data_IF_048053824566
#
_entry.id   IF_048053824566
#
_cell.length_a   1.000
_cell.length_b   1.000
_cell.length_c   1.000
_cell.angle_alpha   90.00
_cell.angle_beta   90.00
_cell.angle_gamma   90.00
#
_symmetry.space_group_name_H-M   'P 1'
#
loop_
_entity.id
_entity.type
_entity.pdbx_description
1 polymer ?
2 water ?
#
# COMPACT_ATOMS: atom_id res chain seq x y z
N UNK A 6 23.30 15.03 -0.57
CA UNK A 6 22.17 14.24 -0.03
C UNK A 6 21.41 14.96 1.09
N UNK A 7 20.80 16.10 0.76
CA UNK A 7 19.94 16.77 1.72
C UNK A 7 18.75 15.89 2.16
N UNK A 8 18.06 16.34 3.21
CA UNK A 8 16.89 15.65 3.71
C UNK A 8 15.73 15.94 2.78
N UNK A 9 14.99 14.90 2.36
CA UNK A 9 13.84 15.16 1.52
C UNK A 9 12.69 15.77 2.29
N UNK A 10 11.77 16.38 1.55
CA UNK A 10 10.60 17.00 2.13
C UNK A 10 9.37 16.39 1.48
N UNK A 11 8.32 16.28 2.26
CA UNK A 11 7.09 15.69 1.85
C UNK A 11 5.95 16.72 2.06
N UNK A 12 5.02 16.76 1.13
CA UNK A 12 3.84 17.61 1.25
C UNK A 12 2.66 16.84 0.71
N UNK A 13 1.46 17.35 0.94
CA UNK A 13 0.24 16.67 0.50
C UNK A 13 -0.64 17.65 -0.25
N UNK A 14 -1.23 17.20 -1.34
CA UNK A 14 -2.24 17.98 -2.08
C UNK A 14 -3.53 17.16 -2.10
N UNK A 15 -4.70 17.79 -1.83
CA UNK A 15 -4.92 19.18 -1.43
C UNK A 15 -4.51 19.53 -0.01
N UNK A 16 -4.24 18.53 0.83
CA UNK A 16 -3.81 18.79 2.20
C UNK A 16 -3.84 17.53 3.03
N UNK A 17 -3.68 17.69 4.36
CA UNK A 17 -3.47 16.56 5.27
C UNK A 17 -4.78 15.90 5.70
N UNK A 18 -5.89 16.62 5.50
CA UNK A 18 -7.22 16.18 5.89
C UNK A 18 -8.04 15.85 4.64
N UNK A 19 -8.46 14.58 4.53
CA UNK A 19 -9.07 14.04 3.31
C UNK A 19 -10.37 13.37 3.64
N UNK A 20 -11.43 13.66 2.89
CA UNK A 20 -12.68 12.94 3.11
C UNK A 20 -12.63 11.48 2.60
N UNK A 21 -13.44 10.63 3.24
CA UNK A 21 -13.52 9.20 2.91
C UNK A 21 -13.93 9.01 1.44
N UNK A 22 -13.24 8.10 0.76
CA UNK A 22 -13.51 7.81 -0.67
C UNK A 22 -12.86 8.76 -1.67
N UNK A 23 -12.25 9.83 -1.17
CA UNK A 23 -11.62 10.84 -2.02
C UNK A 23 -10.16 10.42 -2.18
N UNK A 24 -9.33 11.35 -2.63
CA UNK A 24 -7.93 11.06 -2.93
C UNK A 24 -6.97 12.15 -2.42
N UNK A 25 -5.70 11.77 -2.29
CA UNK A 25 -4.65 12.66 -1.90
C UNK A 25 -3.43 12.35 -2.75
N UNK A 26 -2.62 13.37 -2.97
CA UNK A 26 -1.42 13.24 -3.76
C UNK A 26 -0.24 13.67 -2.89
N UNK A 27 0.68 12.75 -2.64
CA UNK A 27 1.88 13.04 -1.87
C UNK A 27 2.97 13.48 -2.82
N UNK A 28 3.63 14.58 -2.48
CA UNK A 28 4.70 15.12 -3.31
C UNK A 28 5.98 15.15 -2.48
N UNK A 29 6.91 14.26 -2.85
CA UNK A 29 8.26 14.24 -2.30
C UNK A 29 9.18 15.11 -3.14
N UNK A 30 10.09 15.82 -2.46
CA UNK A 30 11.13 16.64 -3.10
C UNK A 30 12.53 16.26 -2.60
N UNK A 31 13.50 16.29 -3.52
CA UNK A 31 14.90 16.02 -3.20
C UNK A 31 15.80 16.89 -4.07
N UNK A 32 17.10 16.60 -4.09
CA UNK A 32 18.03 17.35 -4.91
C UNK A 32 17.92 16.81 -6.32
N UNK A 33 18.52 17.48 -7.30
CA UNK A 33 18.59 16.89 -8.63
C UNK A 33 19.47 15.64 -8.63
N UNK A 34 19.13 14.70 -9.48
CA UNK A 34 19.94 13.51 -9.68
C UNK A 34 19.36 12.29 -9.00
N UNK A 35 18.16 12.46 -8.43
CA UNK A 35 17.38 11.35 -7.88
C UNK A 35 17.00 10.37 -8.96
N UNK A 36 17.26 9.09 -8.74
CA UNK A 36 16.79 8.04 -9.62
C UNK A 36 15.42 7.52 -9.14
N UNK A 37 15.34 7.20 -7.85
CA UNK A 37 14.09 6.67 -7.31
C UNK A 37 13.62 7.53 -6.13
N UNK A 38 12.31 7.77 -6.06
CA UNK A 38 11.68 8.26 -4.82
C UNK A 38 10.82 7.15 -4.23
N UNK A 39 10.88 6.98 -2.92
CA UNK A 39 10.03 6.04 -2.24
C UNK A 39 9.06 6.76 -1.33
N UNK A 40 7.77 6.45 -1.42
CA UNK A 40 6.79 6.86 -0.44
C UNK A 40 6.58 5.71 0.49
N UNK A 41 6.88 5.91 1.77
CA UNK A 41 6.88 4.84 2.76
C UNK A 41 5.89 5.13 3.88
N UNK A 42 5.04 4.16 4.24
CA UNK A 42 4.18 4.32 5.40
C UNK A 42 4.96 3.87 6.62
N UNK A 43 4.95 4.70 7.66
CA UNK A 43 5.80 4.47 8.82
C UNK A 43 5.22 3.36 9.71
N UNK A 44 3.93 3.17 9.56
CA UNK A 44 3.08 2.33 10.36
C UNK A 44 2.99 0.95 9.76
N UNK A 45 2.24 0.90 8.65
CA UNK A 45 1.84 -0.33 7.99
C UNK A 45 2.92 -0.75 7.00
N UNK A 46 3.97 0.06 6.86
CA UNK A 46 5.23 -0.38 6.27
C UNK A 46 5.21 -0.76 4.77
N UNK A 47 4.15 -0.38 4.06
CA UNK A 47 4.03 -0.56 2.63
C UNK A 47 4.85 0.53 1.95
N UNK A 48 5.60 0.19 0.91
CA UNK A 48 6.34 1.20 0.13
C UNK A 48 5.74 1.45 -1.25
N UNK A 49 6.14 2.58 -1.83
CA UNK A 49 5.77 2.90 -3.19
C UNK A 49 6.97 3.52 -3.87
N UNK A 50 7.54 2.87 -4.88
CA UNK A 50 8.68 3.41 -5.66
C UNK A 50 8.29 4.00 -7.04
N UNK A 51 8.92 5.11 -7.40
CA UNK A 51 8.88 5.56 -8.78
C UNK A 51 10.15 6.24 -9.28
N UNK A 52 10.32 6.19 -10.59
CA UNK A 52 11.40 6.83 -11.29
C UNK A 52 10.76 7.87 -12.22
N UNK A 53 9.54 8.28 -11.86
CA UNK A 53 8.77 9.24 -12.62
C UNK A 53 9.05 10.57 -11.97
N UNK A 54 10.28 11.05 -12.18
CA UNK A 54 10.83 12.20 -11.49
C UNK A 54 10.91 13.39 -12.44
N UNK A 55 10.52 14.56 -11.96
CA UNK A 55 10.59 15.78 -12.75
C UNK A 55 11.50 16.77 -12.04
N UNK A 56 12.07 17.71 -12.79
CA UNK A 56 12.91 18.73 -12.18
C UNK A 56 12.08 19.98 -11.95
N UNK A 57 11.92 20.35 -10.68
CA UNK A 57 11.11 21.49 -10.27
C UNK A 57 11.91 22.78 -10.19
N UNK A 58 13.25 22.67 -10.16
CA UNK A 58 14.14 23.85 -10.15
C UNK A 58 15.59 23.40 -10.39
N UNK A 59 16.56 24.33 -10.36
CA UNK A 59 17.95 23.91 -10.52
C UNK A 59 18.45 22.99 -9.42
N UNK A 60 17.97 23.19 -8.19
CA UNK A 60 18.38 22.38 -7.06
C UNK A 60 17.19 21.66 -6.42
N UNK A 61 16.29 21.10 -7.23
CA UNK A 61 15.11 20.42 -6.68
C UNK A 61 14.47 19.49 -7.70
N UNK A 62 14.30 18.23 -7.33
CA UNK A 62 13.52 17.28 -8.12
C UNK A 62 12.35 16.79 -7.25
N UNK A 63 11.27 16.36 -7.89
CA UNK A 63 10.09 15.91 -7.16
C UNK A 63 9.49 14.67 -7.83
N UNK A 64 8.65 13.97 -7.10
CA UNK A 64 7.91 12.84 -7.64
C UNK A 64 6.55 12.94 -6.98
N UNK A 65 5.49 12.57 -7.68
CA UNK A 65 4.14 12.62 -7.13
C UNK A 65 3.58 11.23 -6.95
N UNK A 66 2.82 11.01 -5.88
CA UNK A 66 2.15 9.73 -5.61
C UNK A 66 0.67 9.87 -5.26
N UNK A 67 -0.23 9.37 -6.09
CA UNK A 67 -1.66 9.49 -5.79
C UNK A 67 -2.22 8.26 -5.11
N UNK A 68 -2.95 8.47 -4.01
CA UNK A 68 -3.68 7.38 -3.38
C UNK A 68 -5.18 7.61 -3.50
N UNK A 69 -5.86 6.63 -4.09
CA UNK A 69 -7.25 6.77 -4.48
C UNK A 69 -8.20 6.14 -3.49
N UNK A 70 -9.42 6.65 -3.42
CA UNK A 70 -10.44 6.03 -2.58
C UNK A 70 -9.93 5.79 -1.16
N UNK A 71 -9.44 6.85 -0.52
CA UNK A 71 -8.89 6.73 0.83
C UNK A 71 -9.96 6.29 1.81
N UNK A 72 -9.57 5.44 2.74
CA UNK A 72 -10.41 5.06 3.86
C UNK A 72 -9.56 5.13 5.11
N UNK A 73 -10.17 4.77 6.25
CA UNK A 73 -9.44 4.71 7.54
C UNK A 73 -8.12 3.94 7.48
N UNK A 74 -8.04 2.94 6.60
CA UNK A 74 -6.80 2.20 6.41
C UNK A 74 -5.60 3.00 5.94
N UNK A 75 -5.82 4.04 5.13
CA UNK A 75 -4.67 4.81 4.63
C UNK A 75 -4.25 5.94 5.57
N UNK A 76 -5.01 6.18 6.62
CA UNK A 76 -4.66 7.23 7.57
C UNK A 76 -3.37 6.83 8.29
N UNK A 77 -2.48 7.80 8.50
CA UNK A 77 -1.26 7.61 9.27
C UNK A 77 -0.09 8.44 8.75
N UNK A 78 1.08 8.26 9.36
CA UNK A 78 2.30 8.97 8.98
C UNK A 78 2.97 8.43 7.69
N UNK A 79 3.32 9.32 6.77
CA UNK A 79 4.05 8.96 5.55
C UNK A 79 5.42 9.66 5.55
N UNK A 80 6.40 9.05 4.90
CA UNK A 80 7.74 9.64 4.86
C UNK A 80 8.29 9.45 3.45
N UNK A 81 9.22 10.31 3.00
CA UNK A 81 9.83 10.10 1.66
C UNK A 81 11.28 9.74 1.82
N UNK A 82 11.78 8.87 0.95
CA UNK A 82 13.22 8.62 0.84
C UNK A 82 13.58 8.63 -0.66
N UNK A 83 14.76 9.13 -1.01
CA UNK A 83 15.24 9.00 -2.40
C UNK A 83 16.55 8.22 -2.52
N UNK A 84 16.77 7.63 -3.69
CA UNK A 84 18.05 6.98 -3.99
C UNK A 84 18.74 7.87 -4.99
N UNK A 85 19.88 8.42 -4.60
CA UNK A 85 20.75 9.15 -5.52
C UNK A 85 21.97 8.25 -5.69
N UNK A 86 22.04 7.53 -6.82
CA UNK A 86 23.07 6.51 -7.03
C UNK A 86 24.44 6.97 -6.55
N UNK A 87 25.06 6.25 -5.62
CA UNK A 87 24.74 4.92 -5.13
C UNK A 87 24.27 4.87 -3.67
N UNK A 88 23.70 5.97 -3.15
CA UNK A 88 23.36 6.04 -1.73
C UNK A 88 21.91 6.46 -1.53
N UNK A 89 21.22 5.80 -0.58
CA UNK A 89 19.87 6.20 -0.17
C UNK A 89 19.96 7.32 0.84
N UNK A 90 19.01 8.26 0.75
CA UNK A 90 18.97 9.36 1.69
C UNK A 90 18.48 8.94 3.06
N UNK A 91 18.55 9.87 3.99
CA UNK A 91 17.86 9.80 5.27
C UNK A 91 16.38 9.97 4.94
N UNK A 92 15.49 9.58 5.84
CA UNK A 92 14.06 9.75 5.64
C UNK A 92 13.64 11.19 5.82
N UNK A 93 12.57 11.60 5.17
CA UNK A 93 11.98 12.92 5.44
C UNK A 93 11.26 12.93 6.78
N UNK A 94 10.96 14.13 7.29
CA UNK A 94 10.00 14.27 8.38
C UNK A 94 8.72 13.57 7.95
N UNK A 95 7.96 13.10 8.93
CA UNK A 95 6.71 12.44 8.63
C UNK A 95 5.63 13.43 8.34
N UNK A 96 4.57 12.94 7.71
CA UNK A 96 3.34 13.69 7.54
C UNK A 96 2.21 12.70 7.84
N UNK A 97 1.32 13.09 8.76
CA UNK A 97 0.14 12.31 9.07
C UNK A 97 -1.01 12.71 8.15
N UNK A 98 -1.59 11.70 7.50
CA UNK A 98 -2.83 11.86 6.79
C UNK A 98 -3.97 11.60 7.75
N UNK A 99 -4.91 12.55 7.82
CA UNK A 99 -6.17 12.37 8.56
C UNK A 99 -7.30 12.15 7.55
N UNK A 100 -7.96 11.00 7.69
CA UNK A 100 -9.14 10.66 6.92
C UNK A 100 -10.35 11.01 7.76
N UNK A 101 -11.06 12.09 7.41
CA UNK A 101 -12.24 12.53 8.20
C UNK A 101 -13.49 11.74 7.85
N UNK B 6 -22.47 12.82 -23.83
CA UNK B 6 -21.37 11.93 -23.41
C UNK B 6 -20.83 11.04 -24.57
N UNK B 7 -19.84 11.56 -25.31
CA UNK B 7 -19.20 10.78 -26.38
C UNK B 7 -18.28 9.68 -25.87
N UNK B 8 -17.98 8.73 -26.75
CA UNK B 8 -17.07 7.64 -26.46
C UNK B 8 -15.72 8.21 -26.05
N UNK B 9 -15.15 7.74 -24.92
CA UNK B 9 -13.85 8.27 -24.49
C UNK B 9 -12.68 7.75 -25.34
N UNK B 10 -11.48 8.18 -24.99
CA UNK B 10 -10.27 7.81 -25.71
C UNK B 10 -9.17 7.49 -24.70
N UNK B 11 -8.30 6.56 -25.07
CA UNK B 11 -7.18 6.17 -24.23
C UNK B 11 -5.88 6.28 -25.03
N UNK B 12 -4.81 6.63 -24.33
CA UNK B 12 -3.48 6.72 -24.86
C UNK B 12 -2.49 6.44 -23.74
N UNK B 13 -1.25 6.15 -24.09
CA UNK B 13 -0.25 5.75 -23.11
C UNK B 13 1.00 6.61 -23.24
N UNK B 14 1.54 7.02 -22.10
CA UNK B 14 2.69 7.92 -22.00
C UNK B 14 3.87 7.23 -21.31
N UNK B 15 5.02 7.12 -21.96
CA UNK B 15 5.45 7.66 -23.27
C UNK B 15 4.90 6.91 -24.48
N UNK B 16 4.34 5.72 -24.27
CA UNK B 16 3.86 4.92 -25.39
C UNK B 16 3.54 3.50 -25.01
N UNK B 17 3.20 2.70 -26.02
CA UNK B 17 2.69 1.36 -25.84
C UNK B 17 3.80 0.33 -25.69
N UNK B 18 5.05 0.75 -25.83
CA UNK B 18 6.17 -0.15 -25.64
C UNK B 18 7.00 0.34 -24.44
N UNK B 19 6.98 -0.47 -23.38
CA UNK B 19 7.64 -0.17 -22.13
C UNK B 19 8.63 -1.30 -21.81
N UNK B 20 9.83 -0.95 -21.35
CA UNK B 20 10.76 -1.99 -20.86
C UNK B 20 10.50 -2.38 -19.42
N UNK B 21 10.70 -3.67 -19.12
CA UNK B 21 10.60 -4.19 -17.76
C UNK B 21 11.21 -3.22 -16.75
N UNK B 22 10.51 -3.05 -15.63
CA UNK B 22 10.98 -2.21 -14.55
C UNK B 22 10.81 -0.71 -14.76
N UNK B 23 10.24 -0.31 -15.88
CA UNK B 23 10.03 1.11 -16.14
C UNK B 23 8.59 1.39 -15.81
N UNK B 24 8.12 2.60 -16.11
CA UNK B 24 6.75 2.95 -15.76
C UNK B 24 5.95 3.36 -16.97
N UNK B 25 4.64 3.32 -16.85
CA UNK B 25 3.77 3.80 -17.90
C UNK B 25 2.61 4.54 -17.27
N UNK B 26 2.06 5.49 -18.01
CA UNK B 26 0.94 6.26 -17.53
C UNK B 26 -0.17 6.19 -18.55
N UNK B 27 -1.30 5.58 -18.17
CA UNK B 27 -2.49 5.62 -19.04
C UNK B 27 -3.18 6.97 -18.91
N UNK B 28 -3.78 7.42 -20.00
CA UNK B 28 -4.48 8.70 -20.04
C UNK B 28 -5.84 8.51 -20.70
N UNK B 29 -6.89 8.65 -19.90
CA UNK B 29 -8.25 8.60 -20.39
C UNK B 29 -8.71 10.00 -20.63
N UNK B 30 -9.30 10.26 -21.80
CA UNK B 30 -9.83 11.57 -22.13
C UNK B 30 -11.33 11.47 -22.42
N UNK B 31 -12.04 12.48 -21.98
CA UNK B 31 -13.48 12.53 -22.14
C UNK B 31 -13.99 13.95 -22.15
N UNK B 32 -15.30 14.09 -22.07
CA UNK B 32 -15.91 15.40 -22.18
C UNK B 32 -15.65 16.25 -20.92
N UNK B 33 -16.27 17.43 -20.88
CA UNK B 33 -16.27 18.29 -19.71
C UNK B 33 -17.28 17.75 -18.69
N UNK B 34 -17.16 18.13 -17.42
CA UNK B 34 -18.08 17.66 -16.38
C UNK B 34 -18.06 16.16 -16.05
N UNK B 35 -16.89 15.53 -16.09
CA UNK B 35 -16.74 14.10 -15.77
C UNK B 35 -16.54 13.92 -14.28
N UNK B 36 -17.25 12.98 -13.67
CA UNK B 36 -17.03 12.69 -12.26
C UNK B 36 -15.90 11.68 -12.03
N UNK B 37 -15.95 10.56 -12.73
CA UNK B 37 -15.04 9.43 -12.51
C UNK B 37 -14.54 8.88 -13.82
N UNK B 38 -13.28 8.54 -13.88
CA UNK B 38 -12.73 7.76 -14.98
C UNK B 38 -12.37 6.39 -14.43
N UNK B 39 -12.68 5.36 -15.19
CA UNK B 39 -12.40 4.02 -14.77
C UNK B 39 -11.54 3.37 -15.82
N UNK B 40 -10.39 2.84 -15.40
CA UNK B 40 -9.48 2.08 -16.25
C UNK B 40 -9.69 0.62 -16.05
N UNK B 41 -9.92 -0.13 -17.13
CA UNK B 41 -10.09 -1.57 -17.06
C UNK B 41 -9.16 -2.36 -18.00
N UNK B 42 -8.88 -3.59 -17.62
CA UNK B 42 -8.13 -4.50 -18.46
C UNK B 42 -9.04 -5.60 -18.99
N UNK B 43 -8.67 -6.18 -20.13
CA UNK B 43 -9.36 -7.33 -20.70
C UNK B 43 -9.09 -8.59 -19.86
N UNK B 44 -7.97 -8.62 -19.14
CA UNK B 44 -7.59 -9.82 -18.36
C UNK B 44 -8.37 -9.96 -17.04
N UNK B 45 -8.82 -8.82 -16.50
CA UNK B 45 -9.12 -8.69 -15.08
C UNK B 45 -10.60 -8.48 -14.75
N UNK B 46 -10.97 -8.88 -13.55
CA UNK B 46 -12.32 -8.69 -13.02
C UNK B 46 -12.39 -7.42 -12.16
N UNK B 47 -11.30 -6.66 -12.14
CA UNK B 47 -11.14 -5.56 -11.21
C UNK B 47 -10.76 -4.29 -11.95
N UNK B 48 -11.10 -3.13 -11.38
CA UNK B 48 -10.91 -1.82 -12.09
C UNK B 48 -10.06 -0.78 -11.32
N UNK B 49 -9.85 0.38 -11.92
CA UNK B 49 -9.25 1.54 -11.24
C UNK B 49 -10.10 2.79 -11.39
N UNK B 50 -10.70 3.26 -10.30
CA UNK B 50 -11.42 4.53 -10.35
C UNK B 50 -10.54 5.68 -9.84
N UNK B 51 -10.65 6.82 -10.52
CA UNK B 51 -10.15 8.09 -10.00
C UNK B 51 -11.13 9.22 -10.25
N UNK B 52 -11.26 10.11 -9.26
CA UNK B 52 -12.04 11.34 -9.39
C UNK B 52 -11.12 12.57 -9.45
N UNK B 53 -9.86 12.34 -9.85
CA UNK B 53 -8.82 13.37 -9.99
C UNK B 53 -8.82 13.81 -11.45
N UNK B 54 -9.96 14.31 -11.88
CA UNK B 54 -10.12 14.76 -13.26
C UNK B 54 -9.32 16.05 -13.43
N UNK B 55 -8.75 16.26 -14.60
CA UNK B 55 -8.20 17.57 -14.95
C UNK B 55 -8.69 17.96 -16.33
N UNK B 56 -8.57 19.24 -16.67
CA UNK B 56 -9.00 19.75 -17.98
C UNK B 56 -7.82 19.73 -18.95
N UNK B 57 -8.03 19.25 -20.16
CA UNK B 57 -7.01 19.41 -21.24
C UNK B 57 -7.35 20.62 -22.09
N UNK B 58 -8.56 20.64 -22.63
CA UNK B 58 -9.04 21.77 -23.43
C UNK B 58 -10.37 22.27 -22.85
N UNK B 59 -10.95 23.34 -23.43
CA UNK B 59 -12.26 23.81 -22.97
C UNK B 59 -13.42 22.86 -23.22
N UNK B 60 -13.24 21.87 -24.08
CA UNK B 60 -14.28 20.87 -24.35
C UNK B 60 -13.91 19.49 -23.80
N UNK B 61 -12.67 19.33 -23.33
CA UNK B 61 -12.16 18.03 -22.99
C UNK B 61 -11.65 17.96 -21.53
N UNK B 62 -11.72 16.77 -20.94
CA UNK B 62 -11.15 16.55 -19.62
C UNK B 62 -10.44 15.20 -19.62
N UNK B 63 -9.60 14.95 -18.63
CA UNK B 63 -8.82 13.71 -18.62
C UNK B 63 -8.36 13.30 -17.24
N UNK B 64 -7.87 12.08 -17.16
CA UNK B 64 -7.35 11.51 -15.91
C UNK B 64 -6.20 10.59 -16.26
N UNK B 65 -5.29 10.41 -15.32
CA UNK B 65 -4.07 9.66 -15.53
C UNK B 65 -3.94 8.58 -14.49
N UNK B 66 -3.50 7.40 -14.90
CA UNK B 66 -3.20 6.32 -13.99
C UNK B 66 -1.77 5.83 -14.24
N UNK B 67 -0.88 5.90 -13.25
CA UNK B 67 0.52 5.49 -13.47
C UNK B 67 0.78 4.08 -12.91
N UNK B 68 1.39 3.21 -13.73
CA UNK B 68 1.85 1.90 -13.29
C UNK B 68 3.36 1.89 -13.23
N UNK B 69 3.91 1.60 -12.04
CA UNK B 69 5.36 1.52 -11.84
C UNK B 69 5.91 0.08 -11.90
N UNK B 70 7.18 -0.06 -12.28
CA UNK B 70 7.84 -1.38 -12.46
C UNK B 70 6.94 -2.34 -13.21
N UNK B 71 6.80 -2.06 -14.49
CA UNK B 71 6.02 -2.92 -15.34
C UNK B 71 6.62 -4.35 -15.33
N UNK B 72 5.74 -5.34 -15.28
CA UNK B 72 6.11 -6.74 -15.38
C UNK B 72 5.32 -7.29 -16.55
N UNK B 73 5.61 -8.53 -16.96
CA UNK B 73 4.84 -9.23 -17.98
C UNK B 73 3.34 -9.19 -17.73
N UNK B 74 2.96 -9.32 -16.46
CA UNK B 74 1.57 -9.33 -16.09
C UNK B 74 0.83 -8.03 -16.32
N UNK B 75 1.55 -6.93 -16.46
CA UNK B 75 0.93 -5.64 -16.81
C UNK B 75 0.58 -5.54 -18.31
N UNK B 76 1.06 -6.47 -19.14
CA UNK B 76 0.91 -6.39 -20.59
C UNK B 76 -0.49 -6.80 -21.04
N UNK B 77 -1.01 -6.13 -22.05
CA UNK B 77 -2.30 -6.53 -22.61
C UNK B 77 -3.22 -5.35 -22.82
N UNK B 78 -4.47 -5.64 -23.20
CA UNK B 78 -5.48 -4.61 -23.53
C UNK B 78 -6.00 -3.87 -22.32
N UNK B 79 -6.02 -2.54 -22.38
CA UNK B 79 -6.67 -1.67 -21.40
C UNK B 79 -7.68 -0.79 -22.13
N UNK B 80 -8.70 -0.33 -21.43
CA UNK B 80 -9.63 0.67 -21.94
C UNK B 80 -10.28 1.49 -20.81
N UNK B 81 -10.71 2.72 -21.12
CA UNK B 81 -11.34 3.61 -20.12
C UNK B 81 -12.85 3.67 -20.30
N UNK B 82 -13.53 4.07 -19.24
CA UNK B 82 -14.95 4.35 -19.27
C UNK B 82 -15.22 5.44 -18.23
N UNK B 83 -16.07 6.43 -18.54
CA UNK B 83 -16.33 7.53 -17.58
C UNK B 83 -17.74 7.60 -17.12
N UNK B 84 -17.96 8.27 -16.00
CA UNK B 84 -19.26 8.49 -15.41
C UNK B 84 -19.51 10.00 -15.35
N UNK B 85 -20.52 10.46 -16.09
CA UNK B 85 -21.00 11.84 -16.10
C UNK B 85 -22.39 11.80 -15.51
N UNK B 86 -22.53 12.15 -14.21
CA UNK B 86 -23.77 11.92 -13.51
C UNK B 86 -24.97 12.30 -14.37
N UNK B 87 -25.97 11.41 -14.49
CA UNK B 87 -26.18 10.14 -13.79
C UNK B 87 -25.86 8.86 -14.58
N UNK B 88 -25.07 8.94 -15.65
CA UNK B 88 -24.87 7.77 -16.54
C UNK B 88 -23.39 7.45 -16.88
N UNK B 89 -23.17 6.20 -17.31
CA UNK B 89 -21.87 5.71 -17.70
C UNK B 89 -21.72 5.77 -19.20
N UNK B 90 -20.53 6.12 -19.64
CA UNK B 90 -20.24 6.16 -21.07
C UNK B 90 -20.07 4.75 -21.65
N UNK B 91 -19.99 4.70 -22.98
CA UNK B 91 -19.46 3.53 -23.66
C UNK B 91 -17.99 3.37 -23.28
N UNK B 92 -17.49 2.14 -23.38
CA UNK B 92 -16.07 1.89 -23.11
C UNK B 92 -15.30 2.31 -24.35
N UNK B 93 -14.05 2.72 -24.17
CA UNK B 93 -13.22 3.13 -25.29
C UNK B 93 -12.64 1.91 -26.01
N UNK B 94 -11.92 2.18 -27.09
CA UNK B 94 -11.11 1.19 -27.81
C UNK B 94 -10.07 0.66 -26.85
N UNK B 95 -9.89 -0.66 -26.87
CA UNK B 95 -8.77 -1.28 -26.18
C UNK B 95 -7.45 -0.73 -26.74
N UNK B 96 -6.54 -0.40 -25.82
CA UNK B 96 -5.15 -0.06 -26.15
C UNK B 96 -4.26 -1.19 -25.65
N UNK B 97 -3.48 -1.81 -26.55
CA UNK B 97 -2.55 -2.90 -26.16
C UNK B 97 -1.22 -2.34 -25.64
N UNK B 98 -0.88 -2.69 -24.39
CA UNK B 98 0.44 -2.46 -23.86
C UNK B 98 1.36 -3.61 -24.18
N UNK B 99 2.60 -3.24 -24.49
CA UNK B 99 3.62 -4.21 -24.90
C UNK B 99 4.81 -3.99 -23.99
N UNK B 100 5.14 -5.03 -23.23
CA UNK B 100 6.26 -5.00 -22.32
C UNK B 100 7.39 -5.70 -23.05
N UNK B 101 8.55 -5.05 -23.07
CA UNK B 101 9.66 -5.37 -23.97
C UNK B 101 10.66 -6.36 -23.34
N UNK B 102 11.16 -7.29 -24.15
CA UNK B 102 12.21 -8.24 -23.73
C UNK B 102 11.85 -9.04 -22.48
N UNK C 5 15.34 -21.48 -12.28
CA UNK C 5 16.06 -22.23 -11.21
C UNK C 5 15.20 -22.31 -9.94
N UNK C 6 14.91 -21.14 -9.34
CA UNK C 6 14.14 -21.04 -8.09
C UNK C 6 12.66 -21.29 -8.32
N UNK C 7 12.04 -22.16 -7.50
CA UNK C 7 10.65 -22.48 -7.76
C UNK C 7 9.83 -21.25 -7.46
N UNK C 8 8.93 -20.88 -8.36
CA UNK C 8 8.28 -19.60 -8.18
C UNK C 8 7.24 -19.72 -7.11
N UNK C 9 7.03 -18.63 -6.34
CA UNK C 9 6.14 -18.64 -5.19
C UNK C 9 4.68 -18.85 -5.56
N UNK C 10 3.86 -19.13 -4.56
CA UNK C 10 2.42 -19.28 -4.74
C UNK C 10 1.74 -18.42 -3.71
N UNK C 11 0.48 -18.12 -3.95
CA UNK C 11 -0.18 -17.05 -3.20
C UNK C 11 -1.61 -17.48 -2.91
N UNK C 12 -2.10 -17.15 -1.73
CA UNK C 12 -3.42 -17.55 -1.30
C UNK C 12 -3.94 -16.50 -0.35
N UNK C 13 -5.24 -16.45 -0.14
CA UNK C 13 -5.86 -15.45 0.74
C UNK C 13 -6.62 -16.11 1.88
N UNK C 14 -6.52 -15.51 3.06
CA UNK C 14 -7.33 -15.94 4.22
C UNK C 14 -8.06 -14.71 4.80
N UNK C 15 -9.37 -14.84 5.00
CA UNK C 15 -10.18 -16.06 4.79
C UNK C 15 -10.38 -16.44 3.32
N UNK C 16 -10.49 -15.44 2.45
CA UNK C 16 -10.75 -15.65 1.04
C UNK C 16 -10.45 -14.40 0.23
N UNK C 17 -10.74 -14.46 -1.06
CA UNK C 17 -10.51 -13.35 -1.97
C UNK C 17 -11.72 -12.40 -2.05
N UNK C 18 -12.89 -12.86 -1.60
CA UNK C 18 -14.08 -12.01 -1.46
C UNK C 18 -14.13 -11.45 -0.04
N UNK C 19 -14.11 -10.13 0.08
CA UNK C 19 -13.96 -9.44 1.36
C UNK C 19 -14.91 -8.25 1.44
N UNK C 20 -15.76 -8.19 2.48
CA UNK C 20 -16.68 -7.05 2.60
C UNK C 20 -16.01 -5.73 3.07
N UNK C 21 -16.59 -4.59 2.66
CA UNK C 21 -16.01 -3.27 2.89
C UNK C 21 -15.65 -3.01 4.35
N UNK C 22 -14.49 -2.40 4.57
CA UNK C 22 -14.04 -2.05 5.93
C UNK C 22 -13.54 -3.20 6.80
N UNK C 23 -13.32 -4.37 6.20
CA UNK C 23 -12.91 -5.59 6.92
C UNK C 23 -11.42 -5.87 6.66
N UNK C 24 -10.93 -7.06 7.06
CA UNK C 24 -9.51 -7.39 6.89
C UNK C 24 -9.28 -8.57 5.99
N UNK C 25 -8.14 -8.59 5.32
CA UNK C 25 -7.74 -9.77 4.55
C UNK C 25 -6.27 -10.01 4.77
N UNK C 26 -5.90 -11.29 4.89
CA UNK C 26 -4.52 -11.72 5.07
C UNK C 26 -4.09 -12.56 3.88
N UNK C 27 -3.01 -12.14 3.23
CA UNK C 27 -2.33 -12.95 2.19
C UNK C 27 -1.27 -13.84 2.81
N UNK C 28 -0.99 -14.96 2.16
CA UNK C 28 0.05 -15.88 2.56
C UNK C 28 0.86 -16.21 1.31
N UNK C 29 2.16 -15.98 1.38
CA UNK C 29 3.06 -16.25 0.26
C UNK C 29 3.95 -17.42 0.59
N UNK C 30 3.77 -18.53 -0.11
CA UNK C 30 4.58 -19.73 0.10
C UNK C 30 5.74 -19.80 -0.89
N UNK C 31 6.90 -20.23 -0.41
CA UNK C 31 8.12 -20.38 -1.23
C UNK C 31 9.01 -21.45 -0.66
N UNK C 32 10.27 -21.52 -1.11
CA UNK C 32 11.12 -22.61 -0.64
C UNK C 32 11.89 -22.28 0.63
N UNK C 33 12.56 -23.27 1.19
CA UNK C 33 13.49 -23.08 2.30
C UNK C 33 14.52 -21.99 1.97
N UNK C 34 14.90 -21.20 2.98
CA UNK C 34 16.03 -20.29 2.86
C UNK C 34 15.71 -19.00 2.14
N UNK C 35 14.45 -18.57 2.22
CA UNK C 35 14.03 -17.28 1.74
C UNK C 35 14.43 -16.23 2.77
N UNK C 36 15.01 -15.14 2.31
CA UNK C 36 15.33 -14.03 3.19
C UNK C 36 14.14 -13.05 3.31
N UNK C 37 13.68 -12.50 2.19
CA UNK C 37 12.58 -11.54 2.21
C UNK C 37 11.49 -11.89 1.20
N UNK C 38 10.24 -11.98 1.67
CA UNK C 38 9.05 -12.07 0.81
C UNK C 38 8.54 -10.65 0.57
N UNK C 39 7.89 -10.44 -0.57
CA UNK C 39 7.33 -9.16 -0.96
C UNK C 39 5.97 -9.40 -1.59
N UNK C 40 4.91 -8.78 -1.06
CA UNK C 40 3.59 -8.79 -1.67
C UNK C 40 3.47 -7.57 -2.56
N UNK C 41 3.23 -7.75 -3.86
CA UNK C 41 3.10 -6.62 -4.83
C UNK C 41 1.68 -6.46 -5.29
N UNK C 42 1.27 -5.21 -5.49
CA UNK C 42 0.10 -4.91 -6.30
C UNK C 42 0.51 -4.74 -7.76
N UNK C 43 -0.18 -5.45 -8.65
CA UNK C 43 0.13 -5.41 -10.08
C UNK C 43 -0.22 -4.01 -10.64
N UNK C 44 -1.42 -3.59 -10.26
CA UNK C 44 -2.10 -2.35 -10.61
C UNK C 44 -1.49 -1.06 -9.98
N UNK C 45 -1.75 -0.91 -8.69
CA UNK C 45 -1.41 0.28 -7.93
C UNK C 45 0.07 0.38 -7.53
N UNK C 46 0.87 -0.63 -7.88
CA UNK C 46 2.35 -0.57 -7.76
C UNK C 46 3.01 -0.64 -6.36
N UNK C 47 2.22 -0.60 -5.28
CA UNK C 47 2.76 -0.72 -3.91
C UNK C 47 3.22 -2.12 -3.55
N UNK C 48 4.07 -2.23 -2.55
CA UNK C 48 4.47 -3.53 -2.04
C UNK C 48 4.83 -3.48 -0.57
N UNK C 49 4.79 -4.65 0.06
CA UNK C 49 5.15 -4.85 1.45
C UNK C 49 6.22 -5.90 1.51
N UNK C 50 7.38 -5.52 2.05
CA UNK C 50 8.48 -6.43 2.33
C UNK C 50 8.47 -6.92 3.76
N UNK C 51 8.56 -8.25 3.92
CA UNK C 51 8.66 -8.85 5.24
C UNK C 51 9.86 -9.79 5.33
N UNK C 52 10.44 -9.88 6.52
CA UNK C 52 11.48 -10.86 6.82
C UNK C 52 11.01 -11.77 7.94
N UNK C 53 9.80 -11.54 8.41
CA UNK C 53 9.18 -12.43 9.35
C UNK C 53 8.73 -13.67 8.62
N UNK C 54 9.70 -14.45 8.16
CA UNK C 54 9.46 -15.61 7.34
C UNK C 54 9.25 -16.79 8.29
N UNK C 55 8.14 -17.51 8.17
CA UNK C 55 7.86 -18.63 9.10
C UNK C 55 8.14 -20.01 8.49
N UNK C 56 7.84 -21.07 9.23
CA UNK C 56 8.05 -22.42 8.74
C UNK C 56 6.68 -23.11 8.58
N UNK C 57 6.14 -23.11 7.37
CA UNK C 57 4.90 -23.85 7.06
C UNK C 57 5.11 -25.37 7.20
N UNK C 58 6.04 -25.91 6.41
CA UNK C 58 6.52 -27.27 6.57
C UNK C 58 8.04 -27.28 6.38
N UNK C 59 8.68 -28.44 6.54
CA UNK C 59 9.94 -28.63 5.84
C UNK C 59 9.72 -28.42 4.34
N UNK C 60 10.79 -28.18 3.59
CA UNK C 60 10.71 -27.81 2.17
C UNK C 60 10.25 -26.39 1.93
N UNK C 61 9.17 -25.95 2.58
CA UNK C 61 8.52 -24.65 2.22
C UNK C 61 8.62 -23.52 3.28
N UNK C 62 8.88 -22.30 2.80
CA UNK C 62 8.83 -21.09 3.63
C UNK C 62 7.48 -20.42 3.48
N UNK C 63 7.18 -19.49 4.38
CA UNK C 63 5.89 -18.81 4.39
C UNK C 63 6.05 -17.40 4.94
N UNK C 64 5.19 -16.48 4.53
CA UNK C 64 5.06 -15.14 5.14
C UNK C 64 3.60 -14.69 5.01
N UNK C 65 3.11 -13.88 5.96
CA UNK C 65 1.71 -13.38 5.93
C UNK C 65 1.65 -11.86 6.08
N UNK C 66 0.76 -11.23 5.32
CA UNK C 66 0.56 -9.80 5.38
C UNK C 66 -0.92 -9.57 5.58
N UNK C 67 -1.30 -8.86 6.63
CA UNK C 67 -2.69 -8.50 6.81
C UNK C 67 -2.88 -7.11 6.23
N UNK C 68 -4.06 -6.89 5.66
CA UNK C 68 -4.53 -5.58 5.23
C UNK C 68 -5.89 -5.31 5.91
N UNK C 69 -5.98 -4.19 6.63
CA UNK C 69 -7.20 -3.81 7.37
C UNK C 69 -7.96 -2.71 6.67
N UNK C 70 -9.18 -2.45 7.14
CA UNK C 70 -10.07 -1.48 6.50
C UNK C 70 -10.02 -1.68 4.99
N UNK C 71 -10.37 -2.89 4.57
CA UNK C 71 -10.37 -3.20 3.16
C UNK C 71 -11.42 -2.28 2.52
N UNK C 72 -11.05 -1.68 1.39
CA UNK C 72 -11.85 -0.69 0.70
C UNK C 72 -11.64 -0.84 -0.79
N UNK C 73 -12.36 -0.03 -1.59
CA UNK C 73 -12.33 -0.14 -3.05
C UNK C 73 -10.90 0.01 -3.57
N UNK C 74 -10.15 0.89 -2.90
CA UNK C 74 -8.74 1.09 -3.21
C UNK C 74 -7.88 -0.15 -3.06
N UNK C 75 -8.23 -1.02 -2.13
CA UNK C 75 -7.43 -2.20 -1.88
C UNK C 75 -7.74 -3.35 -2.83
N UNK C 76 -8.75 -3.21 -3.68
CA UNK C 76 -9.12 -4.27 -4.61
C UNK C 76 -8.23 -4.31 -5.84
N UNK C 77 -7.77 -5.51 -6.19
CA UNK C 77 -6.97 -5.70 -7.39
C UNK C 77 -6.20 -6.99 -7.37
N UNK C 78 -5.31 -7.18 -8.36
CA UNK C 78 -4.44 -8.35 -8.45
C UNK C 78 -3.21 -8.24 -7.55
N UNK C 79 -2.95 -9.26 -6.74
CA UNK C 79 -1.75 -9.28 -5.91
C UNK C 79 -0.84 -10.45 -6.38
N UNK C 80 0.47 -10.26 -6.29
CA UNK C 80 1.44 -11.33 -6.52
C UNK C 80 2.45 -11.35 -5.38
N UNK C 81 3.15 -12.47 -5.17
CA UNK C 81 4.28 -12.54 -4.23
C UNK C 81 5.53 -12.75 -5.03
N UNK C 82 6.65 -12.36 -4.46
CA UNK C 82 7.96 -12.62 -5.03
C UNK C 82 8.88 -12.74 -3.84
N UNK C 83 9.91 -13.57 -3.93
CA UNK C 83 10.86 -13.73 -2.81
C UNK C 83 12.33 -13.51 -3.17
N UNK C 84 13.12 -13.17 -2.18
CA UNK C 84 14.56 -13.04 -2.30
C UNK C 84 15.22 -14.20 -1.58
N UNK C 85 15.95 -15.01 -2.36
CA UNK C 85 16.78 -16.09 -1.81
C UNK C 85 18.19 -15.75 -2.25
N UNK C 86 18.96 -15.09 -1.36
CA UNK C 86 20.27 -14.55 -1.71
C UNK C 86 21.03 -15.53 -2.57
N UNK C 87 21.57 -15.08 -3.71
CA UNK C 87 21.73 -13.71 -4.21
C UNK C 87 20.64 -13.19 -5.19
N UNK C 88 19.72 -14.07 -5.60
CA UNK C 88 18.78 -13.77 -6.67
C UNK C 88 17.35 -13.59 -6.16
N UNK C 89 16.53 -12.89 -6.95
CA UNK C 89 15.08 -12.71 -6.74
C UNK C 89 14.28 -13.70 -7.63
N UNK C 90 13.20 -14.25 -7.09
CA UNK C 90 12.36 -15.20 -7.85
C UNK C 90 11.51 -14.51 -8.90
N UNK C 91 10.80 -15.31 -9.71
CA UNK C 91 9.75 -14.78 -10.58
C UNK C 91 8.53 -14.50 -9.72
N UNK C 92 7.59 -13.76 -10.29
CA UNK C 92 6.41 -13.41 -9.59
C UNK C 92 5.51 -14.62 -9.58
N UNK C 93 4.84 -14.83 -8.46
CA UNK C 93 3.77 -15.76 -8.43
C UNK C 93 2.69 -15.36 -9.44
N UNK C 94 1.93 -16.36 -9.84
CA UNK C 94 0.60 -16.18 -10.41
C UNK C 94 -0.12 -15.09 -9.62
N UNK C 95 -1.13 -14.46 -10.22
CA UNK C 95 -1.80 -13.37 -9.53
C UNK C 95 -3.04 -13.89 -8.83
N UNK C 96 -3.57 -13.07 -7.93
CA UNK C 96 -4.76 -13.37 -7.18
C UNK C 96 -5.52 -12.05 -6.99
N UNK C 97 -6.80 -12.02 -7.32
CA UNK C 97 -7.59 -10.79 -7.21
C UNK C 97 -8.39 -10.66 -5.90
N UNK C 98 -8.12 -9.57 -5.18
CA UNK C 98 -8.92 -9.19 -4.04
C UNK C 98 -10.19 -8.47 -4.50
N UNK C 99 -11.33 -9.13 -4.30
CA UNK C 99 -12.63 -8.53 -4.59
C UNK C 99 -13.21 -7.89 -3.34
N UNK C 100 -13.46 -6.59 -3.40
CA UNK C 100 -14.12 -5.90 -2.29
C UNK C 100 -15.61 -5.92 -2.54
N UNK C 101 -16.34 -6.43 -1.55
CA UNK C 101 -17.76 -6.72 -1.68
C UNK C 101 -18.62 -5.52 -1.24
N UNK C 102 -19.21 -4.83 -2.22
CA UNK C 102 -20.27 -3.82 -2.00
C UNK C 102 -20.14 -3.02 -0.70
N UNK D 6 -14.16 -3.68 29.81
CA UNK D 6 -13.98 -3.37 31.25
C UNK D 6 -12.49 -3.42 31.70
N UNK D 7 -11.89 -4.63 31.77
CA UNK D 7 -10.51 -4.72 32.31
C UNK D 7 -9.47 -4.05 31.43
N UNK D 8 -8.34 -3.67 32.02
CA UNK D 8 -7.27 -2.99 31.30
C UNK D 8 -6.51 -3.96 30.37
N UNK D 9 -6.38 -3.62 29.07
CA UNK D 9 -5.58 -4.49 28.22
C UNK D 9 -4.09 -4.38 28.50
N UNK D 10 -3.35 -5.38 28.07
CA UNK D 10 -1.90 -5.34 28.22
C UNK D 10 -1.23 -5.49 26.86
N UNK D 11 0.00 -5.02 26.79
CA UNK D 11 0.73 -4.93 25.55
C UNK D 11 2.02 -5.66 25.79
N UNK D 12 2.53 -6.31 24.78
CA UNK D 12 3.82 -6.94 24.85
C UNK D 12 4.37 -6.97 23.42
N UNK D 13 5.61 -7.39 23.28
CA UNK D 13 6.30 -7.25 22.02
C UNK D 13 7.00 -8.54 21.69
N UNK D 14 7.16 -8.82 20.40
CA UNK D 14 7.85 -10.01 19.93
C UNK D 14 8.71 -9.63 18.71
N UNK D 15 10.01 -9.97 18.74
CA UNK D 15 10.76 -10.75 19.75
C UNK D 15 10.91 -10.06 21.11
N UNK D 16 10.98 -8.73 21.12
CA UNK D 16 11.21 -7.99 22.37
C UNK D 16 11.28 -6.51 22.12
N UNK D 17 11.62 -5.75 23.14
CA UNK D 17 11.56 -4.27 23.06
C UNK D 17 12.84 -3.65 22.49
N UNK D 18 13.85 -4.47 22.22
CA UNK D 18 15.05 -4.02 21.56
C UNK D 18 15.15 -4.73 20.21
N UNK D 19 15.07 -3.93 19.15
CA UNK D 19 15.03 -4.38 17.78
C UNK D 19 16.11 -3.62 17.02
N UNK D 20 16.85 -4.29 16.11
CA UNK D 20 17.86 -3.58 15.35
C UNK D 20 17.28 -2.89 14.13
N UNK D 21 17.80 -1.70 13.83
CA UNK D 21 17.38 -0.98 12.65
C UNK D 21 17.21 -2.03 11.55
N UNK D 22 16.10 -1.93 10.82
CA UNK D 22 15.91 -2.69 9.58
C UNK D 22 15.21 -4.02 9.76
N UNK D 23 14.84 -4.31 11.00
CA UNK D 23 14.23 -5.58 11.34
C UNK D 23 12.73 -5.41 11.51
N UNK D 24 12.07 -6.44 12.00
CA UNK D 24 10.65 -6.39 12.25
C UNK D 24 10.38 -6.49 13.74
N UNK D 25 9.23 -5.97 14.16
CA UNK D 25 8.71 -6.14 15.51
C UNK D 25 7.19 -6.23 15.42
N UNK D 26 6.60 -6.94 16.39
CA UNK D 26 5.18 -7.22 16.42
C UNK D 26 4.68 -6.94 17.82
N UNK D 27 3.74 -6.01 17.92
CA UNK D 27 3.13 -5.71 19.21
C UNK D 27 1.92 -6.61 19.41
N UNK D 28 1.75 -7.07 20.63
CA UNK D 28 0.69 -7.98 20.92
C UNK D 28 -0.17 -7.36 21.98
N UNK D 29 -1.30 -6.80 21.55
CA UNK D 29 -2.33 -6.33 22.46
C UNK D 29 -3.16 -7.50 22.93
N UNK D 30 -3.38 -7.58 24.25
CA UNK D 30 -4.13 -8.66 24.88
C UNK D 30 -5.28 -8.08 25.69
N UNK D 31 -6.39 -8.81 25.75
CA UNK D 31 -7.58 -8.38 26.47
C UNK D 31 -8.56 -9.49 26.85
N UNK D 32 -9.76 -9.12 27.30
CA UNK D 32 -10.75 -10.12 27.67
C UNK D 32 -11.45 -10.61 26.42
N UNK D 33 -12.30 -11.61 26.59
CA UNK D 33 -13.16 -12.10 25.50
C UNK D 33 -14.24 -11.08 25.15
N UNK D 34 -14.88 -11.30 24.01
CA UNK D 34 -15.94 -10.41 23.52
C UNK D 34 -15.39 -9.13 22.91
N UNK D 35 -14.07 -9.04 22.74
CA UNK D 35 -13.46 -7.84 22.20
C UNK D 35 -13.66 -7.79 20.70
N UNK D 36 -14.21 -6.67 20.23
CA UNK D 36 -14.46 -6.43 18.81
C UNK D 36 -13.23 -5.89 18.07
N UNK D 37 -12.66 -4.80 18.57
CA UNK D 37 -11.50 -4.14 17.92
C UNK D 37 -10.41 -3.87 18.94
N UNK D 38 -9.17 -3.91 18.47
CA UNK D 38 -8.03 -3.51 19.26
C UNK D 38 -7.38 -2.33 18.60
N UNK D 39 -6.95 -1.37 19.39
CA UNK D 39 -6.36 -0.16 18.86
C UNK D 39 -4.98 0.06 19.44
N UNK D 40 -3.97 -0.05 18.58
CA UNK D 40 -2.59 0.31 18.92
C UNK D 40 -2.40 1.81 18.74
N UNK D 41 -1.78 2.47 19.71
CA UNK D 41 -1.37 3.87 19.51
C UNK D 41 -0.05 4.24 20.16
N UNK D 42 0.44 5.43 19.82
CA UNK D 42 1.71 5.97 20.33
C UNK D 42 1.49 7.30 21.03
N UNK D 43 2.28 7.57 22.08
CA UNK D 43 2.27 8.88 22.75
C UNK D 43 2.44 9.97 21.72
N UNK D 44 3.42 9.76 20.84
CA UNK D 44 3.88 10.81 19.95
C UNK D 44 2.84 11.18 18.86
N UNK D 45 2.40 10.18 18.09
CA UNK D 45 1.51 10.39 16.95
C UNK D 45 0.08 10.64 17.40
N UNK D 46 -0.73 11.16 16.48
CA UNK D 46 -2.18 11.36 16.69
C UNK D 46 -3.03 10.39 15.89
N UNK D 47 -2.39 9.47 15.20
CA UNK D 47 -3.06 8.47 14.39
C UNK D 47 -2.91 7.12 15.10
N UNK D 48 -3.68 6.13 14.66
CA UNK D 48 -3.69 4.81 15.29
C UNK D 48 -3.87 3.74 14.25
N UNK D 49 -3.85 2.48 14.69
CA UNK D 49 -4.14 1.35 13.81
C UNK D 49 -5.10 0.40 14.50
N UNK D 50 -6.28 0.28 13.91
CA UNK D 50 -7.31 -0.63 14.36
C UNK D 50 -7.16 -1.97 13.66
N UNK D 51 -7.49 -3.05 14.38
CA UNK D 51 -7.73 -4.34 13.75
C UNK D 51 -8.93 -5.06 14.36
N UNK D 52 -9.62 -5.81 13.52
CA UNK D 52 -10.64 -6.76 13.96
C UNK D 52 -10.11 -8.19 13.88
N UNK D 53 -8.91 -8.38 13.34
CA UNK D 53 -8.28 -9.70 13.27
C UNK D 53 -7.93 -10.12 14.69
N UNK D 54 -8.92 -10.62 15.41
CA UNK D 54 -8.74 -10.91 16.83
C UNK D 54 -8.78 -12.41 17.04
N UNK D 55 -7.87 -12.89 17.88
CA UNK D 55 -7.70 -14.31 18.07
C UNK D 55 -7.91 -14.64 19.55
N UNK D 56 -8.38 -15.85 19.83
CA UNK D 56 -8.54 -16.29 21.21
C UNK D 56 -7.24 -16.95 21.65
N UNK D 57 -6.53 -16.33 22.60
CA UNK D 57 -5.31 -16.92 23.17
C UNK D 57 -5.66 -18.01 24.19
N UNK D 58 -6.57 -17.69 25.11
CA UNK D 58 -7.11 -18.65 26.06
C UNK D 58 -8.62 -18.45 26.15
N UNK D 59 -9.31 -19.33 26.91
CA UNK D 59 -10.74 -19.12 27.13
C UNK D 59 -11.03 -17.74 27.73
N UNK D 60 -10.12 -17.26 28.56
CA UNK D 60 -10.29 -15.97 29.19
C UNK D 60 -9.61 -14.84 28.40
N UNK D 61 -8.62 -15.17 27.58
CA UNK D 61 -7.82 -14.17 26.86
C UNK D 61 -8.38 -13.79 25.49
N UNK D 62 -7.61 -13.00 24.75
CA UNK D 62 -8.01 -12.39 23.47
C UNK D 62 -6.83 -11.56 22.97
N UNK D 63 -6.56 -11.53 21.67
CA UNK D 63 -5.42 -10.74 21.18
C UNK D 63 -5.40 -10.45 19.71
N UNK D 64 -4.72 -9.37 19.37
CA UNK D 64 -4.44 -8.96 18.00
C UNK D 64 -2.94 -8.64 17.93
N UNK D 65 -2.36 -8.83 16.75
CA UNK D 65 -0.92 -8.66 16.57
C UNK D 65 -0.71 -7.59 15.51
N UNK D 66 0.19 -6.64 15.77
CA UNK D 66 0.49 -5.56 14.84
C UNK D 66 1.98 -5.61 14.51
N UNK D 67 2.31 -5.91 13.27
CA UNK D 67 3.70 -6.07 12.85
C UNK D 67 4.18 -4.85 12.12
N UNK D 68 5.37 -4.39 12.47
CA UNK D 68 6.03 -3.29 11.81
C UNK D 68 7.28 -3.84 11.16
N UNK D 69 7.40 -3.62 9.85
CA UNK D 69 8.63 -3.98 9.12
C UNK D 69 9.46 -2.72 8.87
N UNK D 70 10.67 -2.85 8.36
CA UNK D 70 11.48 -1.66 8.02
C UNK D 70 11.87 -0.89 9.25
N UNK D 71 11.93 -1.51 10.41
CA UNK D 71 12.00 -0.72 11.66
C UNK D 71 13.11 0.34 11.57
N UNK D 72 12.73 1.57 11.85
CA UNK D 72 13.59 2.74 11.70
C UNK D 72 13.48 3.58 12.97
N UNK D 73 14.30 4.62 13.10
CA UNK D 73 14.33 5.45 14.34
C UNK D 73 12.96 6.04 14.68
N UNK D 74 12.27 6.55 13.66
CA UNK D 74 10.93 7.12 13.82
C UNK D 74 9.86 6.19 14.40
N UNK D 75 10.07 4.89 14.34
CA UNK D 75 9.16 3.92 15.01
C UNK D 75 9.45 3.84 16.51
N UNK D 76 10.62 4.28 16.95
CA UNK D 76 10.98 4.18 18.37
C UNK D 76 10.06 5.05 19.28
N UNK D 77 9.78 4.54 20.47
CA UNK D 77 8.98 5.25 21.44
C UNK D 77 7.96 4.36 22.12
N UNK D 78 7.18 4.96 23.03
CA UNK D 78 6.13 4.27 23.76
C UNK D 78 4.91 3.93 22.91
N UNK D 79 4.41 2.69 23.05
CA UNK D 79 3.20 2.27 22.34
C UNK D 79 2.14 1.87 23.38
N UNK D 80 0.91 1.59 22.98
CA UNK D 80 -0.15 1.34 23.98
C UNK D 80 -1.44 0.85 23.33
N UNK D 81 -2.16 -0.10 23.97
CA UNK D 81 -3.45 -0.62 23.43
C UNK D 81 -4.68 -0.11 24.16
N UNK D 82 -5.75 0.08 23.40
CA UNK D 82 -7.08 0.23 23.91
C UNK D 82 -7.90 -0.74 23.08
N UNK D 83 -9.08 -1.12 23.55
CA UNK D 83 -9.96 -2.02 22.81
C UNK D 83 -11.44 -1.65 22.96
N UNK D 84 -12.23 -2.07 21.98
CA UNK D 84 -13.63 -1.76 21.93
C UNK D 84 -14.44 -3.02 22.15
N UNK D 85 -15.26 -3.00 23.20
CA UNK D 85 -16.12 -4.12 23.57
C UNK D 85 -17.53 -3.57 23.70
N UNK D 86 -18.31 -3.61 22.61
CA UNK D 86 -19.59 -2.95 22.56
C UNK D 86 -20.36 -3.10 23.86
N UNK D 87 -20.90 -2.00 24.41
CA UNK D 87 -20.97 -0.65 23.80
C UNK D 87 -19.79 0.31 24.06
N UNK D 88 -18.73 -0.14 24.73
CA UNK D 88 -17.79 0.78 25.39
C UNK D 88 -16.32 0.54 25.00
N UNK D 89 -15.48 1.57 25.14
CA UNK D 89 -14.03 1.40 24.99
C UNK D 89 -13.40 1.15 26.35
N UNK D 90 -12.22 0.53 26.34
CA UNK D 90 -11.47 0.21 27.55
C UNK D 90 -10.63 1.38 27.99
N UNK D 91 -9.99 1.23 29.15
CA UNK D 91 -8.93 2.12 29.57
C UNK D 91 -7.70 1.77 28.74
N UNK D 92 -6.71 2.66 28.71
CA UNK D 92 -5.48 2.45 27.94
C UNK D 92 -4.56 1.53 28.72
N UNK D 93 -3.77 0.74 28.00
CA UNK D 93 -2.78 -0.12 28.64
C UNK D 93 -1.60 0.70 29.18
N UNK D 94 -0.79 0.09 30.03
CA UNK D 94 0.50 0.66 30.40
C UNK D 94 1.25 0.93 29.09
N UNK D 95 2.10 1.95 29.07
CA UNK D 95 2.96 2.21 27.93
C UNK D 95 4.06 1.14 27.90
N UNK D 96 4.64 0.93 26.74
CA UNK D 96 5.72 -0.03 26.56
C UNK D 96 6.64 0.58 25.49
N UNK D 97 7.93 0.67 25.78
CA UNK D 97 8.80 1.45 24.92
C UNK D 97 9.57 0.61 23.94
N UNK D 98 9.45 0.93 22.66
CA UNK D 98 10.24 0.31 21.62
C UNK D 98 11.54 1.06 21.42
N UNK D 99 12.64 0.34 21.57
CA UNK D 99 13.98 0.84 21.31
C UNK D 99 14.44 0.23 20.02
N UNK D 100 15.00 1.04 19.14
CA UNK D 100 15.67 0.60 17.94
C UNK D 100 17.16 0.67 18.29
N UNK D 101 17.88 -0.41 18.01
CA UNK D 101 19.25 -0.63 18.50
C UNK D 101 20.28 0.41 18.06
N UNK D 102 21.28 0.62 18.93
CA UNK D 102 22.34 1.65 18.86
C UNK D 102 21.89 2.94 19.56
#
# INVERSE_FOLDING_TARGET
MQEEDLPRPSISAEPGTVIPLGSHVTFVCRGPVGVQTFRLERESRSTYNDTEDVSQASPSESEARFRIDSVSEGNAGPYRCIYYKPPKWSEQSDYLELLVKET
MQEEDLPRPSISAEPGTVIPLGSHVTFVCRGPVGVQTFRLERESRSTYNDTEDVSQASPSESEARFRIDSVSEGNAGPYRCIYYKPPKWSEQSDYLELLVKET
MQEEDLPRPSISAEPGTVIPLGSHVTFVCRGPVGVQTFRLERESRSTYNDTEDVSQASPSESEARFRIDSVSEGNAGPYRCIYYKPPKWSEQSDYLELLVKET
MQEEDLPRPSISAEPGTVIPLGSHVTFVCRGPVGVQTFRLERESRSTYNDTEDVSQASPSESEARFRIDSVSEGNAGPYRCIYYKPPKWSEQSDYLELLVKET
#
